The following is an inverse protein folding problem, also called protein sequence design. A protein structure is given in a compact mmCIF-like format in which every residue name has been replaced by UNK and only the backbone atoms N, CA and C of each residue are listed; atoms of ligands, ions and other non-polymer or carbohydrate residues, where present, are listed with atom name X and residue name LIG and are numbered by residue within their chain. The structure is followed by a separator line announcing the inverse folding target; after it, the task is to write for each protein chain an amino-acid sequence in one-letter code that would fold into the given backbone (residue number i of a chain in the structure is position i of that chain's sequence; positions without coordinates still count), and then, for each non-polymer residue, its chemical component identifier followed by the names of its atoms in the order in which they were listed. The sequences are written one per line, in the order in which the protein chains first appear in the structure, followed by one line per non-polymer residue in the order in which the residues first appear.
data_IF_024776765798
#
_entry.id   IF_024776765798
#
_cell.length_a   1.000
_cell.length_b   1.000
_cell.length_c   1.000
_cell.angle_alpha   90.00
_cell.angle_beta   90.00
_cell.angle_gamma   90.00
#
_symmetry.space_group_name_H-M   'P 1'
#
loop_
_entity.id
_entity.type
_entity.pdbx_description
1 polymer ?
#
# COMPACT_ATOMS: atom_id res chain seq x y z
N UNK A 1 14.50 -9.17 3.11
CA UNK A 1 14.36 -7.75 1.87
C UNK A 1 13.26 -7.46 0.87
N UNK A 2 12.13 -6.56 1.90
CA UNK A 2 10.94 -6.80 0.51
C UNK A 2 11.43 -6.03 -0.90
N UNK A 3 11.48 -6.56 -1.98
CA UNK A 3 11.58 -6.26 -3.32
C UNK A 3 10.14 -6.19 -3.98
N UNK A 4 9.55 -5.22 -3.04
CA UNK A 4 7.95 -4.66 -3.75
C UNK A 4 8.59 -3.02 -4.64
N UNK A 5 8.28 -3.02 -5.33
CA UNK A 5 8.05 -1.44 -6.25
C UNK A 5 7.07 -0.36 -5.56
N UNK A 6 7.97 0.00 -4.22
CA UNK A 6 7.65 1.15 -3.80
C UNK A 6 7.78 2.53 -4.54
N UNK A 7 6.49 2.56 -5.30
CA UNK A 7 7.24 3.90 -6.19
C UNK A 7 7.12 5.07 -5.22
N UNK A 8 8.40 5.38 -4.38
CA UNK A 8 8.67 6.59 -3.74
C UNK A 8 7.16 7.42 -2.99
N UNK A 9 6.37 6.48 -2.30
CA UNK A 9 4.85 7.27 -1.99
C UNK A 9 5.20 6.49 -0.25
N UNK A 10 4.35 7.84 0.59
CA UNK A 10 4.94 7.41 2.51
C UNK A 10 3.86 6.61 2.65
N UNK A 11 4.11 5.60 3.24
CA UNK A 11 2.96 4.73 3.57
C UNK A 11 3.14 4.43 5.56
N UNK A 12 1.96 5.20 5.91
CA UNK A 12 1.83 4.87 7.63
C UNK A 12 2.02 3.85 8.02
N UNK A 13 2.65 3.50 9.33
CA UNK A 13 2.86 2.62 9.68
C UNK A 13 1.82 1.97 10.20
N UNK A 14 1.94 0.39 10.04
CA UNK A 14 0.47 -0.23 10.57
C UNK A 14 -0.79 -0.40 8.93
N UNK A 15 -0.01 0.33 7.88
CA UNK A 15 -1.27 0.04 6.52
C UNK A 15 -0.39 -1.25 6.29
N UNK A 16 -1.32 -1.97 5.04
CA UNK A 16 -0.85 -3.60 4.95
C UNK A 16 -1.23 -3.26 3.43
N UNK A 17 -0.13 -3.70 2.86
CA UNK A 17 -0.03 -4.00 1.33
C UNK A 17 0.06 -5.34 0.48
N UNK A 18 -0.82 -5.99 -0.30
CA UNK A 18 -1.03 -6.64 -0.47
C UNK A 18 -0.12 -7.32 -1.65
N UNK A 19 0.70 -8.41 -1.93
CA UNK A 19 1.93 -8.56 -2.53
C UNK A 19 1.22 -8.70 -3.97
N UNK A 20 2.11 -8.08 -4.99
CA UNK A 20 1.76 -7.53 -5.96
C UNK A 20 1.40 -6.56 -6.43
N UNK A 21 0.85 -5.75 -5.44
CA UNK A 21 0.51 -4.64 -5.45
C UNK A 21 1.31 -3.09 -5.76
N UNK A 22 1.15 -2.28 -6.67
CA UNK A 22 1.52 -1.40 -7.10
C UNK A 22 0.91 0.11 -6.30
N UNK A 23 1.96 0.63 -5.42
CA UNK A 23 1.25 1.78 -4.27
C UNK A 23 1.55 2.99 -5.67
N UNK A 24 0.33 4.10 -5.93
CA UNK A 24 0.89 4.82 -6.63
C UNK A 24 0.74 6.30 -6.10
N UNK A 25 -0.02 5.67 -4.63
CA UNK A 25 -0.55 7.14 -3.87
C UNK A 25 0.23 7.24 -2.72
N UNK A 26 0.14 8.22 -1.83
CA UNK A 26 0.52 8.43 -0.47
C UNK A 26 -0.58 7.48 0.36
N UNK A 27 -0.11 6.87 1.19
CA UNK A 27 -0.98 6.03 2.41
C UNK A 27 -0.91 6.68 3.50
N UNK A 28 -2.06 7.74 3.88
CA UNK A 28 -1.48 8.26 5.38
C UNK A 28 -2.55 8.08 6.24
N UNK A 29 -3.60 6.36 5.73
CA UNK A 29 -4.21 5.94 6.47
C UNK A 29 -4.25 4.24 6.52
N UNK A 30 -4.05 4.42 8.28
CA UNK A 30 -3.96 2.99 8.01
C UNK A 30 -4.92 1.89 7.46
N UNK A 31 -4.87 0.67 7.02
CA UNK A 31 -6.19 -0.07 6.28
C UNK A 31 -5.07 -1.36 5.36
N UNK A 32 -5.93 -2.29 4.58
CA UNK A 32 -5.27 -3.04 3.70
C UNK A 32 -5.51 -2.61 2.30
N UNK A 33 -4.61 -2.80 1.52
CA UNK A 33 -4.35 -1.87 0.90
C UNK A 33 -4.12 -3.00 -0.74
N UNK A 34 -5.23 -3.41 -1.85
CA UNK A 34 -4.46 -4.21 -2.57
C UNK A 34 -5.09 -3.88 -3.82
N UNK A 35 -4.45 -4.69 -5.37
CA UNK A 35 -4.52 -4.38 -6.80
C UNK A 35 -3.57 -4.11 -7.15
N UNK A 36 -3.82 -3.26 -8.34
CA UNK A 36 -2.71 -2.74 -9.15
C UNK A 36 -3.73 -1.97 -9.99
N UNK A 37 -3.67 -0.55 -9.98
CA UNK A 37 -3.12 0.37 -8.68
C UNK A 37 -3.50 0.31 -7.44
N UNK A 38 -3.01 0.40 -6.41
CA UNK A 38 -3.21 -0.87 -5.12
C UNK A 38 -4.59 0.59 -4.67
N UNK A 39 -5.37 -0.15 -4.21
CA UNK A 39 -6.83 0.76 -3.33
C UNK A 39 -7.36 -0.45 -2.27
N UNK A 40 -7.91 0.96 -1.20
CA UNK A 40 -7.96 0.83 0.14
C UNK A 40 -9.17 -0.52 -0.14
N UNK A 41 -9.00 -2.05 0.03
CA UNK A 41 -10.29 -3.02 0.72
C UNK A 41 -10.74 -3.03 1.57
N UNK A 42 -10.11 -2.13 3.06
CA UNK A 42 -10.62 -2.34 4.36
C UNK A 42 -9.34 -1.46 5.00
N UNK A 43 -10.59 -0.50 5.94
CA UNK A 43 -10.08 0.55 6.81
C UNK A 43 -9.70 -0.87 8.67
N UNK A 44 -8.37 -0.03 8.95
CA UNK A 44 -8.52 -0.71 10.11
C UNK A 44 -8.66 0.32 11.33
#
# INVERSE_FOLDING_TARGET
GQTAPILAVSICDGAVIGAGSVVTKSITEKGVYAGTPARLLRRL
#
